data_IF_047983319338
#
_entry.id   IF_047983319338
#
_cell.length_a   1.000
_cell.length_b   1.000
_cell.length_c   1.000
_cell.angle_alpha   90.00
_cell.angle_beta   90.00
_cell.angle_gamma   90.00
#
_symmetry.space_group_name_H-M   'P 1'
#
loop_
_entity.id
_entity.type
_entity.pdbx_description
1 polymer ?
#
# COMPACT_ATOMS: atom_id res chain seq x y z
N UNK A 1 -42.64 -46.56 68.97
CA UNK A 1 -42.94 -46.41 67.64
C UNK A 1 -41.33 -45.78 67.00
N UNK A 2 -40.99 -46.42 66.12
CA UNK A 2 -39.71 -46.29 65.08
C UNK A 2 -39.20 -45.31 64.78
N UNK A 3 -38.44 -44.79 64.41
CA UNK A 3 -38.58 -43.58 63.67
C UNK A 3 -37.04 -43.93 62.83
N UNK A 4 -37.20 -44.31 61.50
CA UNK A 4 -35.63 -44.36 60.84
C UNK A 4 -35.13 -43.63 60.29
N UNK A 5 -33.81 -43.76 60.35
CA UNK A 5 -32.87 -42.46 59.79
C UNK A 5 -32.17 -43.07 58.72
N UNK A 6 -32.59 -42.17 57.91
CA UNK A 6 -31.91 -42.56 55.96
C UNK A 6 -30.78 -41.62 55.70
N UNK A 7 -29.55 -42.05 55.55
CA UNK A 7 -28.58 -41.43 54.95
C UNK A 7 -28.53 -41.23 54.28
N UNK A 8 -28.32 -40.25 53.34
CA UNK A 8 -28.09 -39.84 51.58
C UNK A 8 -26.57 -39.59 51.67
N UNK A 9 -25.92 -40.88 50.77
CA UNK A 9 -24.63 -40.66 50.32
C UNK A 9 -24.30 -39.28 49.37
N UNK A 10 -24.50 -37.99 49.29
CA UNK A 10 -23.90 -37.07 48.05
C UNK A 10 -22.54 -37.75 47.87
N UNK A 11 -22.45 -38.16 46.57
CA UNK A 11 -21.35 -38.49 45.63
C UNK A 11 -20.80 -37.21 45.15
N UNK A 12 -20.00 -36.52 45.53
CA UNK A 12 -19.20 -35.50 44.69
C UNK A 12 -18.88 -35.85 43.62
N UNK A 13 -19.16 -35.40 41.94
CA UNK A 13 -18.33 -35.22 40.93
C UNK A 13 -17.64 -34.32 40.70
N UNK A 14 -16.22 -34.58 40.81
CA UNK A 14 -15.48 -33.60 40.34
C UNK A 14 -15.35 -33.79 38.70
N UNK A 15 -15.53 -32.59 38.32
CA UNK A 15 -15.52 -32.49 36.75
C UNK A 15 -14.38 -31.49 37.09
N UNK A 16 -13.32 -32.65 36.11
CA UNK A 16 -12.08 -31.54 35.81
C UNK A 16 -12.22 -31.21 35.28
N UNK A 17 -12.35 -29.67 34.68
CA UNK A 17 -12.09 -28.79 33.35
C UNK A 17 -10.65 -28.40 32.50
N UNK A 18 -10.78 -30.03 31.93
CA UNK A 18 -9.37 -29.61 31.21
C UNK A 18 -9.19 -28.27 30.12
N UNK A 19 -9.22 -27.55 30.62
CA UNK A 19 -8.80 -25.80 30.00
C UNK A 19 -7.77 -26.47 28.79
N UNK A 20 -8.14 -26.93 27.29
CA UNK A 20 -7.28 -26.99 26.62
C UNK A 20 -6.70 -26.05 26.10
N UNK A 21 -5.18 -25.43 26.36
CA UNK A 21 -4.36 -24.58 25.73
C UNK A 21 -5.37 -24.06 23.94
N UNK A 22 -6.24 -22.97 23.70
CA UNK A 22 -5.96 -22.20 22.63
C UNK A 22 -4.74 -22.27 21.81
N UNK A 23 -4.03 -23.01 21.51
CA UNK A 23 -2.93 -22.73 20.19
C UNK A 23 -3.82 -21.93 19.30
N UNK A 24 -3.09 -20.63 19.37
CA UNK A 24 -3.67 -19.53 18.30
C UNK A 24 -2.46 -20.16 16.87
N UNK A 25 -2.69 -20.91 16.06
CA UNK A 25 -2.53 -21.58 14.67
C UNK A 25 -2.18 -19.89 13.89
N UNK A 26 -1.15 -19.88 13.94
CA UNK A 26 -0.33 -18.26 13.67
C UNK A 26 0.12 -18.93 11.79
N UNK A 27 -0.89 -20.18 11.40
CA UNK A 27 -0.96 -20.44 9.82
C UNK A 27 -0.39 -19.37 9.14
N UNK A 28 1.11 -18.88 8.82
CA UNK A 28 1.23 -18.09 7.95
C UNK A 28 1.21 -18.73 6.68
N UNK A 29 0.49 -17.73 5.30
CA UNK A 29 0.04 -18.49 4.50
C UNK A 29 1.53 -18.70 3.48
N UNK A 30 1.81 -20.39 3.15
CA UNK A 30 2.93 -20.18 2.70
C UNK A 30 2.89 -20.23 1.18
N UNK A 31 3.51 -19.15 0.52
CA UNK A 31 3.58 -18.76 -0.85
C UNK A 31 4.09 -20.70 -1.70
N UNK A 32 3.40 -20.77 -2.46
CA UNK A 32 3.75 -21.83 -3.48
C UNK A 32 5.09 -21.95 -3.93
N UNK A 33 5.90 -22.69 -4.07
CA UNK A 33 7.35 -22.98 -3.99
C UNK A 33 7.67 -23.54 -5.23
N UNK A 34 6.76 -23.35 -6.39
CA UNK A 34 6.88 -23.34 -7.35
C UNK A 34 7.34 -21.48 -8.16
N UNK A 35 8.48 -21.21 -8.21
CA UNK A 35 8.68 -19.85 -8.83
C UNK A 35 8.24 -19.75 -10.16
N UNK A 36 7.68 -19.73 -10.80
CA UNK A 36 7.00 -19.47 -11.66
C UNK A 36 8.34 -18.67 -12.43
N UNK A 37 8.49 -19.51 -13.77
CA UNK A 37 9.91 -18.80 -14.92
C UNK A 37 9.36 -16.99 -15.31
N UNK A 38 9.41 -16.04 -14.42
CA UNK A 38 8.77 -14.72 -15.20
C UNK A 38 10.24 -13.96 -15.03
N UNK A 39 9.90 -12.80 -15.98
CA UNK A 39 10.71 -11.71 -16.02
C UNK A 39 10.75 -10.70 -14.91
N UNK A 40 10.25 -11.43 -14.10
CA UNK A 40 11.02 -10.71 -13.05
C UNK A 40 11.59 -11.05 -12.23
N UNK A 41 12.77 -12.28 -12.28
CA UNK A 41 13.22 -13.25 -11.76
C UNK A 41 14.30 -12.46 -11.32
N UNK A 42 15.19 -12.34 -10.24
CA UNK A 42 16.20 -11.85 -9.99
C UNK A 42 16.96 -10.34 -10.17
N UNK A 43 15.33 -9.74 -10.21
CA UNK A 43 15.03 -8.59 -10.84
C UNK A 43 15.11 -7.75 -9.18
N UNK A 44 16.09 -6.25 -9.14
CA UNK A 44 15.83 -5.63 -7.85
C UNK A 44 15.53 -4.45 -8.34
N UNK A 45 14.10 -4.59 -7.41
CA UNK A 45 13.05 -4.33 -7.08
C UNK A 45 13.02 -3.15 -5.85
N UNK A 46 12.72 -1.89 -5.94
CA UNK A 46 12.69 -0.35 -4.79
C UNK A 46 11.07 -0.47 -4.73
N UNK A 47 10.63 -1.18 -3.33
CA UNK A 47 9.41 -0.48 -2.94
C UNK A 47 9.92 0.76 -2.03
N UNK A 48 8.92 2.07 -2.70
CA UNK A 48 8.94 2.91 -1.49
C UNK A 48 7.41 3.09 -1.18
N UNK A 49 7.03 3.99 -0.31
CA UNK A 49 5.68 4.15 0.64
C UNK A 49 6.02 4.40 1.88
N UNK A 50 4.90 3.74 2.31
CA UNK A 50 4.58 4.19 3.88
C UNK A 50 4.41 2.96 4.66
N UNK A 51 3.69 2.85 5.83
CA UNK A 51 3.96 2.03 6.85
C UNK A 51 3.41 0.50 6.29
N UNK A 52 2.51 0.33 5.50
CA UNK A 52 2.69 -0.92 5.01
C UNK A 52 3.29 -1.57 3.79
N UNK A 53 4.57 -0.46 3.30
CA UNK A 53 5.81 -1.21 2.88
C UNK A 53 7.12 -1.26 3.82
N UNK A 54 6.93 -0.61 4.79
CA UNK A 54 8.00 -0.42 6.08
C UNK A 54 8.41 -1.39 6.61
N UNK A 55 9.83 -1.72 5.88
CA UNK A 55 11.06 -2.80 7.12
C UNK A 55 10.63 -3.46 8.17
N UNK A 56 10.03 -2.64 8.91
CA UNK A 56 9.57 -2.49 10.35
C UNK A 56 8.41 -3.67 10.68
N UNK A 57 7.79 -4.33 9.65
CA UNK A 57 6.53 -4.72 9.69
C UNK A 57 5.37 -4.50 10.66
N UNK A 58 4.72 -3.21 10.13
CA UNK A 58 3.81 -2.29 11.05
C UNK A 58 2.50 -3.44 10.80
N UNK A 59 1.95 -3.44 11.87
CA UNK A 59 0.93 -4.50 11.82
C UNK A 59 0.96 -5.78 11.39
N UNK A 60 1.92 -6.70 10.80
CA UNK A 60 2.33 -7.89 9.89
C UNK A 60 3.66 -8.49 10.71
N UNK A 61 3.31 -9.68 10.53
CA UNK A 61 4.97 -10.81 10.09
C UNK A 61 5.73 -10.81 9.26
N UNK A 62 4.96 -10.78 8.31
CA UNK A 62 5.44 -10.70 6.69
C UNK A 62 4.71 -9.76 6.10
N UNK A 63 5.53 -9.11 5.11
CA UNK A 63 4.65 -8.11 4.28
C UNK A 63 5.30 -8.49 2.72
N UNK A 64 3.92 -7.66 2.08
CA UNK A 64 3.85 -7.96 0.70
C UNK A 64 4.90 -8.54 -0.45
N UNK A 65 5.76 -7.50 -0.13
CA UNK A 65 7.24 -7.06 -1.26
C UNK A 65 8.09 -8.74 -0.51
N UNK A 66 7.86 -9.57 0.52
CA UNK A 66 8.26 -10.89 1.13
C UNK A 66 8.06 -11.82 0.56
N UNK A 67 6.71 -11.72 0.04
CA UNK A 67 5.60 -12.84 -1.00
C UNK A 67 6.04 -12.72 -2.25
N UNK A 68 6.37 -11.13 -2.75
CA UNK A 68 6.70 -11.64 -4.17
C UNK A 68 7.94 -11.67 -4.29
N UNK A 69 8.90 -11.42 -3.34
CA UNK A 69 10.42 -12.48 -3.44
C UNK A 69 9.86 -13.57 -3.61
N UNK A 70 9.38 -14.53 -2.67
CA UNK A 70 8.85 -15.94 -2.72
C UNK A 70 8.41 -16.29 -4.27
N UNK A 71 7.15 -15.38 -4.54
CA UNK A 71 6.63 -15.77 -5.49
C UNK A 71 7.04 -15.46 -6.89
N UNK A 72 7.92 -14.22 -7.13
CA UNK A 72 8.40 -14.02 -8.61
C UNK A 72 10.02 -14.29 -8.51
N UNK A 73 10.57 -14.79 -7.51
CA UNK A 73 12.22 -14.13 -7.25
C UNK A 73 13.15 -13.26 -7.61
N UNK A 74 12.14 -12.22 -7.15
CA UNK A 74 12.91 -10.55 -7.06
C UNK A 74 13.82 -10.30 -5.87
N UNK A 75 14.31 -9.45 -5.80
CA UNK A 75 15.38 -8.80 -4.91
C UNK A 75 14.94 -7.61 -4.62
N UNK A 76 14.20 -7.31 -3.65
CA UNK A 76 13.33 -6.50 -2.57
C UNK A 76 14.18 -5.65 -2.13
N UNK A 77 14.43 -4.36 -2.48
CA UNK A 77 15.13 -2.98 -1.99
C UNK A 77 13.81 -1.93 -1.19
N UNK A 78 13.88 -2.08 0.14
CA UNK A 78 12.98 -1.11 0.61
C UNK A 78 13.00 -0.47 1.06
N UNK A 79 12.28 1.44 1.17
CA UNK A 79 12.66 2.03 1.36
C UNK A 79 11.59 2.76 2.34
N UNK A 80 10.32 2.48 2.29
CA UNK A 80 8.76 2.57 2.92
C UNK A 80 9.02 2.71 4.24
N UNK A 81 9.03 3.85 4.84
CA UNK A 81 8.93 4.29 6.11
C UNK A 81 7.35 4.17 6.80
N UNK A 82 6.79 4.23 7.53
CA UNK A 82 5.96 4.24 8.52
C UNK A 82 5.70 5.60 8.62
N UNK A 83 4.23 6.18 8.49
CA UNK A 83 3.36 7.67 8.44
C UNK A 83 3.94 8.50 7.31
N UNK A 84 4.53 8.15 6.43
CA UNK A 84 5.18 8.74 4.89
C UNK A 84 3.93 8.85 4.41
N UNK A 85 4.54 10.56 3.55
CA UNK A 85 3.22 10.76 2.59
C UNK A 85 4.08 10.96 1.27
N UNK A 86 3.37 11.55 0.39
CA UNK A 86 4.03 11.59 -1.00
C UNK A 86 5.29 12.70 -1.13
N UNK A 87 5.51 13.47 -0.56
CA UNK A 87 6.25 14.41 0.02
C UNK A 87 7.47 13.55 1.13
N UNK A 88 7.35 12.24 1.66
CA UNK A 88 8.73 11.58 2.06
C UNK A 88 9.06 10.36 1.10
N UNK A 89 8.12 10.21 0.06
CA UNK A 89 8.43 8.96 -1.29
C UNK A 89 9.37 9.97 -1.93
N UNK A 90 9.30 11.03 -2.06
CA UNK A 90 10.43 11.35 -2.72
C UNK A 90 11.56 11.61 -2.00
N UNK A 91 12.27 11.71 -0.78
CA UNK A 91 13.28 11.73 -0.24
C UNK A 91 13.73 10.40 0.14
N UNK A 92 12.68 8.82 -0.23
CA UNK A 92 13.13 7.75 -0.39
C UNK A 92 13.35 7.65 -1.78
N UNK A 93 12.93 8.32 -3.14
CA UNK A 93 13.80 8.24 -4.41
C UNK A 93 14.97 8.57 -4.16
N UNK A 94 15.35 10.17 -3.84
CA UNK A 94 16.48 10.37 -3.25
C UNK A 94 17.52 9.11 -2.53
N UNK A 95 17.03 8.71 -1.72
CA UNK A 95 17.89 8.35 -1.24
C UNK A 95 18.16 7.19 -2.05
N UNK A 96 17.11 6.20 -2.68
CA UNK A 96 17.18 4.73 -3.54
C UNK A 96 18.63 5.61 -4.57
N UNK A 97 18.30 6.45 -5.22
CA UNK A 97 19.92 6.96 -6.28
C UNK A 97 21.07 7.75 -5.16
N UNK A 98 21.05 7.88 -4.13
CA UNK A 98 22.14 7.54 -3.58
C UNK A 98 22.94 6.78 -3.49
N UNK A 99 22.03 5.69 -2.69
CA UNK A 99 22.58 4.52 -2.14
C UNK A 99 22.63 3.49 -3.46
N UNK A 100 22.03 3.18 -4.55
CA UNK A 100 22.38 2.54 -5.38
C UNK A 100 22.90 2.68 -6.84
N UNK A 101 22.15 4.25 -6.84
CA UNK A 101 22.24 4.81 -8.67
C UNK A 101 21.68 4.36 -9.18
N UNK A 102 21.97 3.90 -10.41
CA UNK A 102 21.00 2.66 -11.69
C UNK A 102 20.77 1.63 -11.49
N UNK A 103 21.10 0.53 -10.35
CA UNK A 103 21.41 -0.90 -10.09
C UNK A 103 20.15 -1.24 -9.47
N UNK A 104 19.23 -0.58 -10.11
CA UNK A 104 17.75 -1.00 -9.97
C UNK A 104 17.07 -1.29 -10.82
N UNK A 105 16.13 -2.48 -11.05
CA UNK A 105 15.06 -2.49 -12.87
C UNK A 105 13.88 -2.03 -12.49
N UNK A 106 13.26 -2.17 -11.33
CA UNK A 106 11.82 -1.51 -11.22
C UNK A 106 12.02 -0.64 -9.98
N UNK A 107 11.07 0.50 -10.24
CA UNK A 107 10.24 1.18 -9.07
C UNK A 107 8.91 0.85 -8.38
N UNK A 108 8.54 0.38 -7.73
CA UNK A 108 6.90 0.37 -7.11
C UNK A 108 6.78 1.00 -6.06
N UNK A 109 5.77 2.04 -6.19
CA UNK A 109 5.31 2.97 -5.27
C UNK A 109 3.92 2.77 -4.44
N UNK A 110 3.80 2.58 -3.38
CA UNK A 110 2.64 2.63 -2.56
C UNK A 110 2.48 3.52 -1.52
N UNK A 111 1.82 4.56 -1.86
CA UNK A 111 1.52 5.57 -1.17
C UNK A 111 0.51 6.51 -0.70
N UNK A 112 -0.14 7.34 -0.02
CA UNK A 112 -1.64 8.03 -0.28
C UNK A 112 -2.65 8.16 0.74
N UNK A 113 -2.54 6.52 1.54
CA UNK A 113 -3.46 6.51 3.00
C UNK A 113 -3.08 7.70 3.84
N UNK A 114 -1.78 8.44 4.08
CA UNK A 114 -1.66 8.85 5.41
C UNK A 114 -1.70 10.36 4.46
N UNK A 115 -2.10 10.58 3.17
CA UNK A 115 -2.21 11.93 2.50
C UNK A 115 -3.79 11.98 2.83
N UNK A 116 -4.31 11.33 2.31
CA UNK A 116 -6.11 11.42 2.95
C UNK A 116 -6.52 11.69 4.20
N UNK A 117 -5.62 10.78 5.07
CA UNK A 117 -5.76 11.10 6.52
C UNK A 117 -5.40 12.46 6.95
N UNK A 118 -4.18 12.71 6.68
CA UNK A 118 -3.67 14.32 6.84
C UNK A 118 -4.81 15.54 5.95
N UNK A 119 -5.25 14.88 4.98
CA UNK A 119 -6.25 16.62 4.64
C UNK A 119 -5.62 16.98 3.63
N UNK A 120 -4.33 16.52 2.75
CA UNK A 120 -3.46 17.26 2.11
C UNK A 120 -4.79 17.28 0.82
N UNK A 121 -4.44 18.56 0.24
CA UNK A 121 -5.78 19.45 -1.00
C UNK A 121 -5.23 18.80 -2.24
N UNK A 122 -6.09 18.39 -2.84
CA UNK A 122 -5.77 17.65 -4.13
C UNK A 122 -4.93 18.28 -4.58
N UNK A 123 -5.35 19.32 -5.30
CA UNK A 123 -4.60 20.28 -6.18
C UNK A 123 -4.62 20.41 -7.79
N UNK A 124 -3.69 20.76 -9.07
CA UNK A 124 -3.82 20.77 -10.04
C UNK A 124 -2.55 19.97 -10.70
N UNK A 125 -2.64 19.31 -11.42
CA UNK A 125 -1.59 18.72 -12.83
C UNK A 125 -0.83 19.82 -13.26
N UNK A 126 -1.28 20.88 -13.45
CA UNK A 126 -0.78 21.57 -14.52
C UNK A 126 -1.12 23.29 -13.85
N UNK A 127 0.03 23.96 -13.82
CA UNK A 127 -0.26 25.52 -14.20
C UNK A 127 0.00 25.99 -15.87
N UNK A 128 -0.66 26.84 -15.80
CA UNK A 128 -0.78 27.30 -17.66
C UNK A 128 0.05 28.85 -17.23
N UNK A 129 1.06 28.98 -18.54
CA UNK A 129 1.46 30.19 -19.29
C UNK A 129 0.82 30.55 -20.59
N UNK A 130 1.12 31.75 -21.11
CA UNK A 130 0.90 31.66 -22.33
C UNK A 130 2.65 31.83 -23.58
N UNK A 131 3.05 30.90 -24.31
CA UNK A 131 4.36 30.77 -25.00
C UNK A 131 4.09 31.09 -26.22
N UNK A 132 4.98 31.82 -26.97
CA UNK A 132 5.19 31.81 -28.09
C UNK A 132 5.84 30.21 -28.87
N UNK A 133 5.04 29.30 -29.51
CA UNK A 133 5.46 28.35 -30.37
C UNK A 133 5.79 27.99 -31.70
N UNK A 134 6.10 27.07 -32.31
CA UNK A 134 5.78 26.46 -33.76
C UNK A 134 5.14 26.07 -34.28
N UNK A 135 4.32 26.66 -34.93
CA UNK A 135 2.98 25.59 -35.95
C UNK A 135 3.29 24.82 -36.73
N UNK A 136 1.98 23.82 -37.20
CA UNK A 136 2.29 23.79 -38.32
C UNK A 136 2.59 24.63 -39.76
N UNK A 137 2.97 23.65 -40.70
CA UNK A 137 3.80 25.18 -41.36
C UNK A 137 4.48 25.97 -40.87
N UNK A 138 5.07 26.09 -40.29
CA UNK A 138 6.29 27.05 -39.79
C UNK A 138 6.37 28.18 -39.16
N UNK A 139 4.76 28.91 -39.34
CA UNK A 139 4.55 30.01 -38.40
C UNK A 139 4.81 29.60 -37.03
N UNK A 140 5.03 31.32 -36.10
CA UNK A 140 4.83 31.42 -34.84
C UNK A 140 3.37 31.72 -34.40
N UNK A 141 3.08 31.08 -33.36
CA UNK A 141 1.80 31.68 -32.76
C UNK A 141 1.67 31.61 -31.08
N UNK A 142 1.43 32.82 -30.01
CA UNK A 142 1.33 32.48 -28.90
C UNK A 142 -0.01 31.55 -28.59
N UNK A 143 0.40 30.19 -27.63
CA UNK A 143 -0.53 29.27 -27.20
C UNK A 143 -0.82 28.96 -25.90
N UNK A 144 -1.35 28.64 -24.98
CA UNK A 144 -1.79 28.37 -24.13
C UNK A 144 -1.12 26.89 -23.75
N UNK A 145 0.06 27.49 -23.24
CA UNK A 145 0.89 25.51 -22.66
C UNK A 145 0.63 25.45 -21.35
N UNK A 146 1.03 24.56 -21.18
CA UNK A 146 0.37 23.31 -19.37
C UNK A 146 2.27 23.28 -18.56
N UNK A 147 2.16 23.49 -17.99
CA UNK A 147 3.24 23.19 -17.11
C UNK A 147 3.40 22.69 -16.16
N UNK A 148 3.80 21.47 -15.87
CA UNK A 148 3.65 20.68 -14.85
C UNK A 148 3.60 21.09 -12.86
N UNK A 149 2.78 21.10 -12.51
CA UNK A 149 2.18 21.66 -11.15
C UNK A 149 3.00 21.14 -9.76
N UNK A 150 4.17 21.73 -9.20
CA UNK A 150 5.06 21.10 -8.29
C UNK A 150 5.18 21.38 -7.53
N UNK A 151 3.60 21.77 -6.56
CA UNK A 151 3.56 22.37 -5.57
C UNK A 151 3.10 21.51 -4.44
N UNK A 152 4.30 21.10 -3.88
CA UNK A 152 4.41 19.74 -2.59
C UNK A 152 3.44 19.86 -1.63
N UNK A 153 2.43 21.31 -1.48
CA UNK A 153 1.57 21.56 -0.63
C UNK A 153 0.10 20.92 -1.20
N UNK A 154 0.19 20.10 -2.55
CA UNK A 154 -0.86 19.56 -2.78
C UNK A 154 -0.37 18.37 -3.27
N UNK A 155 -1.88 17.12 -3.36
CA UNK A 155 -0.98 15.48 -3.27
C UNK A 155 -0.43 15.72 -5.09
N UNK A 156 -1.32 16.08 -5.94
CA UNK A 156 -0.87 16.00 -7.35
C UNK A 156 0.21 16.79 -6.91
N UNK A 157 0.70 17.77 -6.56
CA UNK A 157 1.94 18.47 -7.08
C UNK A 157 2.88 17.38 -6.41
N UNK A 158 2.77 16.76 -5.23
CA UNK A 158 3.66 15.60 -4.67
C UNK A 158 4.21 14.69 -5.52
N UNK A 159 3.17 13.84 -6.23
CA UNK A 159 3.05 13.01 -6.87
C UNK A 159 3.90 13.81 -8.04
N UNK A 160 3.80 14.98 -9.12
CA UNK A 160 4.52 15.11 -10.00
C UNK A 160 5.65 15.34 -9.32
N UNK A 161 5.94 15.83 -8.58
CA UNK A 161 7.76 16.46 -7.92
C UNK A 161 8.03 14.82 -7.95
N UNK A 162 7.59 13.74 -7.27
CA UNK A 162 8.31 12.48 -7.29
C UNK A 162 8.40 11.97 -8.47
N UNK A 163 7.54 11.77 -9.20
CA UNK A 163 7.59 11.04 -10.59
C UNK A 163 8.24 11.66 -11.60
N UNK A 164 8.42 13.18 -11.44
CA UNK A 164 9.35 13.98 -12.32
C UNK A 164 10.54 14.00 -12.20
N UNK A 165 11.16 13.98 -10.81
CA UNK A 165 12.35 13.44 -10.46
C UNK A 165 12.81 11.79 -10.84
N UNK A 166 11.79 10.82 -10.96
CA UNK A 166 12.24 9.77 -10.73
C UNK A 166 12.58 9.51 -12.77
N UNK A 167 11.32 9.42 -13.48
CA UNK A 167 11.62 9.96 -14.65
C UNK A 167 12.92 10.56 -15.34
N UNK A 168 13.57 11.95 -14.51
CA UNK A 168 14.69 12.37 -15.04
C UNK A 168 15.96 11.17 -14.29
N UNK A 169 15.94 10.82 -12.89
CA UNK A 169 17.16 9.83 -12.62
C UNK A 169 17.05 8.71 -12.80
N UNK A 170 15.80 7.83 -13.34
CA UNK A 170 15.85 6.25 -13.84
C UNK A 170 14.95 6.07 -15.07
N UNK A 171 15.51 7.17 -16.04
CA UNK A 171 15.00 6.89 -17.20
C UNK A 171 14.41 5.65 -18.45
N UNK A 172 15.45 4.24 -17.73
CA UNK A 172 15.52 3.03 -18.39
C UNK A 172 14.63 2.67 -17.57
N UNK A 173 13.78 3.02 -16.62
CA UNK A 173 13.28 1.79 -15.16
C UNK A 173 11.97 1.66 -15.04
N UNK A 174 11.43 0.53 -14.87
CA UNK A 174 10.14 0.50 -14.71
C UNK A 174 9.66 1.16 -13.37
N UNK A 175 8.56 2.26 -13.45
CA UNK A 175 8.14 2.87 -12.24
C UNK A 175 6.68 2.65 -12.43
N UNK A 176 6.35 1.65 -11.41
CA UNK A 176 5.09 1.72 -11.13
C UNK A 176 3.95 1.53 -9.97
N UNK A 177 2.99 2.57 -9.92
CA UNK A 177 1.82 2.89 -9.04
C UNK A 177 1.20 1.81 -8.35
N UNK A 178 0.78 2.22 -7.51
CA UNK A 178 -0.37 0.99 -6.34
C UNK A 178 -1.16 1.96 -5.91
N UNK A 179 -2.17 1.94 -5.86
CA UNK A 179 -3.04 2.76 -5.36
C UNK A 179 -3.27 2.30 -3.87
N UNK A 180 -3.55 3.11 -2.99
CA UNK A 180 -4.31 2.91 -1.45
C UNK A 180 -5.30 1.53 -1.29
N UNK A 181 -5.21 0.25 -0.73
CA UNK A 181 -6.25 -0.32 0.03
C UNK A 181 -7.50 -0.12 0.37
N UNK A 182 -8.49 -0.31 0.45
CA UNK A 182 -9.46 0.48 1.69
C UNK A 182 -8.83 -0.06 3.03
N UNK A 183 -9.53 0.81 3.46
CA UNK A 183 -9.33 0.76 4.91
C UNK A 183 -10.67 1.12 5.92
N UNK A 184 -10.74 0.48 7.51
CA UNK A 184 -11.42 0.80 8.28
C UNK A 184 -10.38 1.69 9.46
N UNK A 185 -11.61 2.02 10.71
CA UNK A 185 -10.95 2.33 11.70
C UNK A 185 -9.24 1.98 12.57
N UNK A 186 -8.47 2.71 12.27
CA UNK A 186 -7.55 2.96 13.41
C UNK A 186 -7.01 3.29 14.28
N UNK A 187 -6.71 2.93 15.33
CA UNK A 187 -6.20 3.42 17.15
C UNK A 187 -5.18 3.17 17.58
N UNK A 188 -4.11 3.89 17.69
CA UNK A 188 -2.76 3.70 17.76
C UNK A 188 -3.16 4.37 19.10
N UNK A 189 -3.26 5.14 19.98
CA UNK A 189 -3.16 6.50 20.71
C UNK A 189 -5.23 6.81 21.18
N UNK A 190 -4.77 7.48 22.03
CA UNK A 190 -5.81 8.57 22.49
C UNK A 190 -6.36 9.57 21.35
N UNK A 191 -4.82 9.91 21.14
CA UNK A 191 -4.51 11.41 20.16
C UNK A 191 -4.48 11.16 18.53
N UNK A 192 -4.38 9.65 18.51
CA UNK A 192 -4.00 9.36 17.15
C UNK A 192 -5.17 7.87 16.53
N UNK A 193 -6.21 8.53 16.67
CA UNK A 193 -7.81 8.20 15.86
C UNK A 193 -8.13 8.64 14.31
N UNK A 194 -7.88 7.46 13.36
CA UNK A 194 -8.53 7.32 12.57
C UNK A 194 -9.46 6.84 11.87
N UNK A 195 -10.69 7.65 11.66
CA UNK A 195 -11.85 6.80 11.30
C UNK A 195 -11.99 6.13 9.88
N UNK A 196 -12.60 5.25 9.58
CA UNK A 196 -12.82 4.28 8.77
C UNK A 196 -13.04 5.11 7.70
N UNK A 197 -13.30 4.37 6.40
CA UNK A 197 -13.16 5.32 4.93
C UNK A 197 -14.56 6.15 4.75
N UNK A 198 -15.82 5.61 5.30
CA UNK A 198 -17.20 5.91 5.21
C UNK A 198 -16.66 7.06 5.64
N UNK A 199 -16.44 7.95 5.98
CA UNK A 199 -15.98 9.50 6.80
C UNK A 199 -14.91 10.29 5.97
N UNK A 200 -15.66 11.46 5.70
CA UNK A 200 -14.39 12.19 4.73
C UNK A 200 -13.56 12.75 5.96
N UNK A 201 -12.28 13.13 5.32
CA UNK A 201 -11.00 14.01 6.13
C UNK A 201 -11.81 14.97 6.47
N UNK A 202 -10.70 15.76 6.91
CA UNK A 202 -11.04 17.09 7.48
C UNK A 202 -11.24 18.35 6.22
N UNK A 203 -11.42 18.24 5.44
CA UNK A 203 -11.47 18.61 4.15
C UNK A 203 -12.78 18.52 3.23
N UNK A 204 -13.75 17.63 4.11
CA UNK A 204 -14.63 16.95 2.90
C UNK A 204 -14.11 15.88 2.01
N UNK A 205 -12.86 15.23 1.88
CA UNK A 205 -12.47 14.47 0.80
C UNK A 205 -12.82 13.48 1.35
N UNK A 206 -12.82 12.03 0.31
CA UNK A 206 -13.01 10.62 0.81
C UNK A 206 -12.25 10.01 0.56
N UNK A 207 -11.33 8.62 0.52
CA UNK A 207 -10.40 7.74 0.01
C UNK A 207 -10.49 7.88 -1.32
N UNK A 208 -11.37 7.94 -1.80
CA UNK A 208 -11.65 7.44 -3.39
C UNK A 208 -11.30 8.37 -4.13
N UNK A 209 -10.73 10.09 -3.79
CA UNK A 209 -10.53 10.86 -4.46
C UNK A 209 -8.93 10.61 -4.79
N UNK A 210 -8.94 10.47 -3.19
CA UNK A 210 -6.91 10.17 -3.69
C UNK A 210 -6.43 9.41 -4.22
N UNK A 211 -7.12 8.09 -4.43
CA UNK A 211 -7.28 6.53 -5.00
C UNK A 211 -7.23 7.13 -6.49
N UNK A 212 -7.90 7.73 -6.66
CA UNK A 212 -8.33 8.42 -8.45
C UNK A 212 -7.07 9.37 -8.85
N UNK A 213 -6.71 10.12 -8.22
CA UNK A 213 -5.52 11.20 -8.81
C UNK A 213 -4.44 9.97 -8.63
N UNK A 214 -4.23 8.66 -7.81
CA UNK A 214 -3.16 8.34 -8.29
C UNK A 214 -3.56 7.18 -9.72
N UNK A 215 -4.65 6.84 -10.20
CA UNK A 215 -4.96 6.50 -11.30
C UNK A 215 -4.62 7.20 -12.39
N UNK A 216 -5.23 8.51 -12.17
CA UNK A 216 -4.76 9.61 -13.07
C UNK A 216 -3.52 10.31 -13.64
N UNK A 217 -2.94 9.97 -12.39
CA UNK A 217 -0.78 10.10 -12.00
C UNK A 217 -0.80 9.16 -13.18
N UNK A 218 -1.22 7.83 -13.62
CA UNK A 218 -0.96 7.20 -14.59
C UNK A 218 -0.68 7.02 -16.09
N UNK A 219 -1.97 7.91 -16.40
CA UNK A 219 -2.04 8.59 -17.85
C UNK A 219 -0.69 9.67 -18.05
N UNK A 220 -1.11 10.77 -16.71
CA UNK A 220 -0.45 11.97 -16.97
C UNK A 220 1.18 11.50 -17.05
N UNK A 221 1.58 10.33 -16.34
CA UNK A 221 3.22 10.03 -16.30
C UNK A 221 3.75 9.37 -17.21
N UNK A 222 2.97 8.61 -18.24
CA UNK A 222 3.12 7.31 -18.79
C UNK A 222 3.62 6.39 -17.95
N UNK A 223 2.69 5.71 -16.28
CA UNK A 223 3.10 4.36 -15.88
C UNK A 223 2.19 3.67 -15.60
N UNK A 224 2.44 2.57 -15.33
CA UNK A 224 1.22 1.59 -15.18
C UNK A 224 0.68 1.40 -13.80
N UNK A 225 -0.47 1.34 -13.65
CA UNK A 225 -1.00 1.68 -12.21
C UNK A 225 -1.20 0.38 -11.95
N UNK A 226 -1.35 -0.65 -10.13
CA UNK A 226 -1.92 -1.02 -9.91
C UNK A 226 -2.94 -0.79 -9.11
N UNK A 227 -4.37 -1.03 -9.53
CA UNK A 227 -5.66 -0.18 -8.78
C UNK A 227 -5.64 -1.59 -7.48
N UNK A 228 -4.95 -1.48 -6.37
CA UNK A 228 -5.18 -2.79 -5.22
C UNK A 228 -6.25 -2.16 -4.69
N UNK A 229 -6.91 -0.92 -4.56
CA UNK A 229 -8.42 -0.65 -4.19
C UNK A 229 -9.24 -1.56 -4.75
N UNK A 230 -9.65 -1.34 -6.10
CA UNK A 230 -10.13 -2.53 -6.80
C UNK A 230 -9.67 -4.29 -6.59
N UNK A 231 -9.29 -4.75 -6.54
CA UNK A 231 -7.90 -5.78 -6.90
C UNK A 231 -7.47 -6.44 -5.54
N UNK A 232 -7.35 -6.16 -4.46
CA UNK A 232 -7.18 -6.84 -3.43
C UNK A 232 -7.74 -7.68 -2.82
N UNK A 233 -9.48 -7.40 -2.98
CA UNK A 233 -10.27 -8.23 -2.80
C UNK A 233 -10.46 -7.91 -1.11
N UNK A 234 -9.51 -6.87 -0.20
CA UNK A 234 -9.91 -6.48 0.78
C UNK A 234 -10.98 -5.59 1.42
N UNK A 235 -11.52 -5.84 1.79
CA UNK A 235 -12.94 -4.51 2.56
C UNK A 235 -13.03 -4.64 3.74
N UNK A 236 -12.58 -4.09 4.56
CA UNK A 236 -12.34 -4.00 6.24
C UNK A 236 -13.47 -3.29 7.07
N UNK A 237 -14.54 -3.06 6.40
CA UNK A 237 -15.94 -2.38 6.66
C UNK A 237 -16.39 -3.50 7.19
N UNK A 238 -16.30 -4.72 6.81
CA UNK A 238 -17.42 -5.56 7.18
C UNK A 238 -16.33 -6.72 8.23
N UNK A 239 -16.97 -7.21 9.46
CA UNK A 239 -16.15 -8.21 10.39
C UNK A 239 -15.84 -9.11 9.69
N UNK A 240 -16.32 -9.87 9.06
CA UNK A 240 -15.79 -11.45 7.93
C UNK A 240 -14.20 -11.10 7.05
N UNK A 241 -13.84 -9.80 7.18
CA UNK A 241 -12.91 -9.13 6.40
C UNK A 241 -11.59 -8.99 7.41
N UNK A 242 -12.11 -8.61 8.86
CA UNK A 242 -11.26 -8.02 10.00
C UNK A 242 -9.90 -9.16 10.14
N UNK A 243 -10.00 -10.68 9.81
CA UNK A 243 -9.41 -11.71 9.86
C UNK A 243 -7.98 -11.31 8.90
N UNK A 244 -7.86 -10.10 8.25
CA UNK A 244 -6.97 -9.85 7.26
C UNK A 244 -6.20 -8.98 7.71
N UNK A 245 -6.35 -7.98 8.58
CA UNK A 245 -5.95 -6.91 9.52
C UNK A 245 -5.27 -7.13 10.70
N UNK A 246 -4.72 -6.12 10.92
CA UNK A 246 -3.88 -6.36 11.92
C UNK A 246 -4.81 -6.33 13.32
N UNK A 247 -5.67 -6.03 13.62
CA UNK A 247 -6.09 -5.81 14.86
C UNK A 247 -7.70 -5.75 14.52
N UNK A 248 -8.69 -6.96 14.76
CA UNK A 248 -10.17 -6.87 14.57
C UNK A 248 -11.06 -5.22 14.85
N UNK A 249 -10.20 -5.10 16.19
CA UNK A 249 -11.08 -3.94 17.31
C UNK A 249 -9.98 -2.68 16.90
N UNK A 250 -9.04 -2.91 17.11
CA UNK A 250 -8.31 -1.33 16.83
C UNK A 250 -7.19 -1.01 15.89
N UNK A 251 -7.49 -2.14 14.63
CA UNK A 251 -6.39 -1.48 13.27
C UNK A 251 -6.56 -2.57 12.27
N UNK A 252 -8.05 -2.33 11.24
CA UNK A 252 -7.97 -2.12 10.09
C UNK A 252 -7.63 -1.63 9.17
N UNK A 253 -6.82 -0.56 9.35
CA UNK A 253 -5.85 -0.08 8.36
C UNK A 253 -4.89 -0.71 7.97
N UNK A 254 -3.89 -1.27 9.04
CA UNK A 254 -2.87 -2.43 8.30
C UNK A 254 -3.07 -3.39 8.27
N UNK A 255 -2.97 -4.20 6.93
CA UNK A 255 -3.08 -5.89 6.52
C UNK A 255 -2.12 -6.58 7.80
N UNK A 256 -2.58 -7.58 7.86
CA UNK A 256 -1.75 -8.61 8.98
C UNK A 256 -0.75 -9.49 7.45
N UNK A 257 -0.32 -10.24 7.87
CA UNK A 257 0.41 -11.31 7.07
C UNK A 257 -0.77 -11.95 6.19
N UNK A 258 -1.89 -12.14 6.49
CA UNK A 258 -2.66 -13.09 5.64
C UNK A 258 -3.42 -11.88 4.35
N UNK A 259 -3.14 -10.87 4.65
CA UNK A 259 -3.68 -9.15 3.60
C UNK A 259 -2.71 -9.45 3.18
N UNK A 260 -1.81 -9.30 3.79
CA UNK A 260 -0.31 -8.97 2.88
C UNK A 260 0.31 -10.25 1.50
N UNK A 261 -0.57 -11.17 2.02
CA UNK A 261 -0.46 -12.76 1.22
C UNK A 261 -1.42 -12.14 -0.08
N UNK A 262 -2.84 -11.56 0.55
CA UNK A 262 -3.76 -11.49 -0.95
C UNK A 262 -3.38 -10.27 -1.61
N UNK A 263 -2.89 -9.27 -1.28
CA UNK A 263 -2.15 -7.77 -1.50
C UNK A 263 -1.02 -8.58 -2.49
N UNK A 264 -0.28 -9.57 -2.59
CA UNK A 264 1.25 -10.06 -3.09
C UNK A 264 0.68 -10.74 -4.31
N UNK A 265 -0.31 -11.79 -4.06
CA UNK A 265 -1.42 -12.20 -5.34
C UNK A 265 -1.58 -11.80 -6.57
N UNK A 266 -2.62 -10.04 -5.90
CA UNK A 266 -2.84 -9.39 -7.00
C UNK A 266 -2.17 -8.38 -7.23
N UNK A 267 -0.73 -8.32 -6.70
CA UNK A 267 0.15 -7.29 -7.57
C UNK A 267 0.93 -8.12 -8.38
N UNK A 268 1.65 -9.96 -7.71
CA UNK A 268 1.98 -10.65 -8.83
C UNK A 268 1.54 -10.88 -10.22
N UNK A 269 -0.14 -11.11 -10.39
CA UNK A 269 -0.70 -11.23 -11.31
C UNK A 269 -0.50 -9.89 -12.47
N UNK A 270 -0.61 -8.94 -11.99
CA UNK A 270 0.11 -7.46 -12.75
C UNK A 270 1.03 -7.32 -12.93
N UNK A 271 2.28 -8.24 -12.04
CA UNK A 271 3.59 -7.32 -12.68
C UNK A 271 3.55 -8.23 -13.27
N UNK A 272 3.42 -9.77 -13.49
CA UNK A 272 3.72 -10.87 -15.09
C UNK A 272 2.74 -9.80 -16.20
N UNK A 273 2.49 -8.87 -16.07
CA UNK A 273 1.45 -8.11 -17.41
C UNK A 273 2.73 -7.29 -17.77
N UNK A 274 3.30 -6.46 -17.06
CA UNK A 274 4.53 -5.33 -17.19
C UNK A 274 5.90 -6.13 -17.69
N UNK A 275 6.58 -5.58 -18.57
CA UNK A 275 8.12 -5.92 -18.48
C UNK A 275 8.79 -5.05 -17.37
N UNK A 276 9.52 -6.37 -16.72
CA UNK A 276 10.45 -5.98 -15.68
C UNK A 276 11.69 -4.65 -15.96
N UNK A 277 11.98 -4.19 -17.34
CA UNK A 277 12.51 -3.59 -17.27
C UNK A 277 12.55 -2.92 -18.86
N UNK A 278 13.33 -2.46 -19.42
CA UNK A 278 12.88 -1.75 -21.13
C UNK A 278 14.33 -1.98 -21.93
N UNK A 279 15.48 -3.10 -21.36
CA UNK A 279 16.47 -3.15 -22.09
C UNK A 279 16.19 -4.33 -22.66
#
# INVERSE_FOLDING_TARGET
MYTKYMAYLLSGLLLSTQTSPCMAITDEPKASTNIQKSQWKGKRVAFLGDSITDRKHVGTTKNYWQYLAEMLGIEPLVYGINGNQWNGVLKQAQRLKAEIGNEVDAIIIFAGTNDYNAGVPLGEWYTFSYEETTVKGGGKEVRKRRNTDLNSNTFRGRINEVLSYLKQNFPDKQIILMTPIHRAQARFSNENIQPEEAFPNKLGLYVDEYVNVIKEAGNVWAVPVIDLNSISGLYPMFDTHAQYFHDEVTDRLHPNAKGHYRMAKAIMYQLLAYPADFE
#
